data_IF_920258874614
#
_entry.id   IF_920258874614
#
_cell.length_a   1.000
_cell.length_b   1.000
_cell.length_c   1.000
_cell.angle_alpha   90.00
_cell.angle_beta   90.00
_cell.angle_gamma   90.00
#
_symmetry.space_group_name_H-M   'P 1'
#
loop_
_entity.id
_entity.type
_entity.pdbx_description
1 polymer ?
#
# COMPACT_ATOMS: atom_id res chain seq x y z
N UNK A 1 20.48 -18.54 9.79
CA UNK A 1 19.46 -17.21 10.12
C UNK A 1 17.62 -17.81 9.62
N UNK A 2 17.26 -17.42 10.67
CA UNK A 2 15.41 -17.73 10.50
C UNK A 2 15.42 -17.34 8.94
N UNK A 3 14.58 -17.93 8.44
CA UNK A 3 14.43 -17.40 6.79
C UNK A 3 12.91 -16.51 7.41
N UNK A 4 12.89 -14.88 7.37
CA UNK A 4 11.43 -14.24 8.03
C UNK A 4 10.96 -14.40 6.56
N UNK A 5 9.68 -15.48 6.59
CA UNK A 5 8.66 -15.72 6.12
C UNK A 5 7.94 -14.71 5.62
N UNK A 6 7.64 -13.65 4.69
CA UNK A 6 7.29 -12.72 4.45
C UNK A 6 5.59 -13.27 4.62
N UNK A 7 4.39 -12.38 5.13
CA UNK A 7 2.78 -13.00 5.64
C UNK A 7 2.05 -12.19 4.80
N UNK A 8 2.05 -10.80 4.77
CA UNK A 8 0.93 -9.99 4.06
C UNK A 8 1.68 -8.60 4.70
N UNK A 9 1.09 -7.73 3.49
CA UNK A 9 0.77 -6.50 3.62
C UNK A 9 -0.33 -5.78 4.22
N UNK A 10 -0.39 -4.88 5.42
CA UNK A 10 -0.92 -4.11 5.80
C UNK A 10 -1.10 -2.70 5.09
N UNK A 11 -1.83 -2.19 4.55
CA UNK A 11 -1.79 -1.15 4.69
C UNK A 11 -3.19 -0.29 4.98
N UNK A 12 -2.44 1.23 5.19
CA UNK A 12 -2.85 1.88 6.15
C UNK A 12 -3.50 3.41 4.82
N UNK A 13 -4.53 4.53 5.04
CA UNK A 13 -5.77 5.25 4.70
C UNK A 13 -5.49 6.11 5.21
N UNK A 14 -5.32 7.11 4.38
CA UNK A 14 -5.28 8.26 4.91
C UNK A 14 -6.59 8.44 6.05
N UNK A 15 -7.82 8.14 5.72
CA UNK A 15 -9.15 7.80 6.01
C UNK A 15 -9.33 6.79 7.38
N UNK A 16 -8.38 6.55 7.70
CA UNK A 16 -8.42 5.23 8.78
C UNK A 16 -8.51 4.13 8.53
N UNK A 17 -9.08 4.00 7.36
CA UNK A 17 -9.41 2.16 6.70
C UNK A 17 -8.00 1.98 6.66
N UNK A 18 -8.18 0.18 6.84
CA UNK A 18 -6.89 -0.75 6.52
C UNK A 18 -7.20 -1.47 5.67
N UNK A 19 -6.32 -1.80 4.96
CA UNK A 19 -6.61 -3.40 3.97
C UNK A 19 -5.39 -4.42 3.98
N UNK A 20 -5.64 -5.77 4.43
CA UNK A 20 -4.84 -6.58 4.49
C UNK A 20 -4.25 -7.95 3.21
N UNK A 21 -3.23 -7.33 2.40
CA UNK A 21 -3.21 -8.46 1.13
C UNK A 21 -1.97 -9.57 1.69
N UNK A 22 -2.22 -10.92 1.18
CA UNK A 22 -1.39 -12.06 1.97
C UNK A 22 -0.08 -12.46 0.78
N UNK A 23 0.57 -12.83 0.99
CA UNK A 23 1.49 -13.44 0.58
C UNK A 23 1.16 -14.23 -0.88
N UNK A 24 0.15 -15.12 -0.63
CA UNK A 24 -0.56 -15.84 -1.80
C UNK A 24 -1.37 -14.85 -2.55
N UNK A 25 -1.79 -13.88 -2.23
CA UNK A 25 -2.47 -13.06 -3.04
C UNK A 25 -2.00 -12.07 -3.79
N UNK A 26 -0.49 -11.77 -3.90
CA UNK A 26 0.25 -11.11 -4.62
C UNK A 26 0.82 -12.12 -5.42
N UNK A 27 1.16 -11.24 -6.95
CA UNK A 27 2.07 -12.02 -7.85
C UNK A 27 3.42 -11.22 -7.71
N UNK A 28 3.47 -10.24 -7.33
CA UNK A 28 4.62 -9.36 -7.20
C UNK A 28 4.72 -8.11 -6.15
N UNK A 29 5.75 -7.51 -5.43
CA UNK A 29 6.04 -6.77 -4.36
C UNK A 29 7.35 -5.90 -4.73
N UNK A 30 7.37 -4.40 -4.67
CA UNK A 30 8.35 -3.93 -4.55
C UNK A 30 8.36 -2.30 -3.85
N UNK A 31 9.86 -2.45 -3.25
CA UNK A 31 9.81 -1.63 -2.50
C UNK A 31 11.34 -1.09 -2.52
N UNK A 32 11.12 0.38 -3.45
CA UNK A 32 12.54 0.78 -3.43
C UNK A 32 13.59 1.79 -2.35
N UNK A 33 14.48 1.49 -2.10
CA UNK A 33 15.25 2.54 -1.40
C UNK A 33 14.47 3.00 0.14
N UNK A 34 14.20 1.61 1.39
CA UNK A 34 13.60 2.16 2.38
C UNK A 34 14.90 2.40 3.22
N UNK A 35 15.12 3.90 3.48
CA UNK A 35 15.93 4.39 4.22
C UNK A 35 15.23 4.50 5.66
N UNK A 36 16.15 4.85 7.00
CA UNK A 36 16.09 5.05 8.34
C UNK A 36 16.24 6.99 8.18
N UNK A 37 14.87 7.50 8.74
CA UNK A 37 14.95 8.46 9.26
C UNK A 37 14.56 8.90 10.82
N UNK A 38 14.89 9.60 11.37
CA UNK A 38 14.63 9.97 12.92
C UNK A 38 13.79 11.55 12.73
N UNK A 39 12.48 11.36 13.41
CA UNK A 39 11.92 12.56 13.31
C UNK A 39 10.57 13.07 13.97
N UNK A 40 9.89 13.49 13.87
CA UNK A 40 8.09 13.77 14.73
C UNK A 40 7.52 13.26 13.72
N UNK A 41 6.54 12.67 13.57
CA UNK A 41 4.70 12.57 12.81
C UNK A 41 4.13 13.69 13.75
N UNK A 42 3.93 14.73 12.96
CA UNK A 42 2.64 15.29 13.72
C UNK A 42 2.73 16.15 14.99
N UNK A 43 4.05 16.71 14.91
CA UNK A 43 4.53 17.18 16.40
C UNK A 43 4.87 16.22 17.22
N UNK A 44 4.50 15.16 17.31
CA UNK A 44 4.56 14.11 18.21
C UNK A 44 5.99 13.99 18.53
N UNK A 45 6.31 12.63 19.44
CA UNK A 45 7.92 12.28 19.87
C UNK A 45 8.72 12.12 18.45
N UNK A 46 10.03 11.95 18.87
CA UNK A 46 10.66 11.65 17.98
C UNK A 46 11.23 10.19 18.01
N UNK A 47 10.86 9.54 16.80
CA UNK A 47 10.59 8.31 16.45
C UNK A 47 11.83 8.31 15.08
N UNK A 48 11.72 6.75 15.17
CA UNK A 48 12.14 6.26 14.07
C UNK A 48 11.30 6.06 12.75
N UNK A 49 11.80 6.35 11.17
CA UNK A 49 10.50 6.34 10.68
C UNK A 49 11.21 5.63 9.09
N UNK A 50 10.69 4.81 8.55
CA UNK A 50 11.13 4.28 7.38
C UNK A 50 10.39 4.34 6.00
N UNK A 51 10.98 5.92 5.58
CA UNK A 51 10.61 6.36 4.27
C UNK A 51 10.85 5.29 2.80
N UNK A 52 10.10 5.23 1.83
CA UNK A 52 10.62 4.22 0.80
C UNK A 52 10.97 5.65 -0.66
N UNK A 53 11.93 5.10 -1.72
CA UNK A 53 11.67 6.39 -2.82
C UNK A 53 10.56 5.82 -3.41
N UNK A 54 9.75 4.44 -3.37
CA UNK A 54 8.96 4.48 -4.37
C UNK A 54 7.99 2.87 -3.91
N UNK A 55 7.31 2.50 -4.21
CA UNK A 55 6.11 0.93 -4.18
C UNK A 55 5.57 1.06 -5.18
N UNK A 56 5.52 -0.41 -5.61
CA UNK A 56 4.85 -1.14 -6.49
C UNK A 56 4.26 -2.45 -6.15
N UNK A 57 2.82 -2.72 -6.69
CA UNK A 57 2.72 -4.29 -6.25
C UNK A 57 1.24 -4.87 -7.50
N UNK A 58 1.51 -6.03 -7.64
CA UNK A 58 0.62 -6.68 -8.39
C UNK A 58 0.01 -7.33 -7.55
N UNK A 59 -1.04 -7.20 -7.42
CA UNK A 59 -2.21 -8.11 -6.33
C UNK A 59 -3.45 -8.72 -7.17
N UNK A 60 -3.18 -10.43 -7.18
CA UNK A 60 -4.52 -11.25 -7.98
C UNK A 60 -5.54 -10.77 -7.11
N UNK A 61 -6.98 -10.93 -8.12
CA UNK A 61 -8.62 -10.55 -7.84
C UNK A 61 -8.91 -11.39 -6.48
N UNK A 62 -8.84 -12.27 -6.29
CA UNK A 62 -8.77 -12.37 -4.68
C UNK A 62 -9.07 -11.91 -3.38
N UNK A 63 -7.43 -11.07 -3.68
CA UNK A 63 -7.83 -9.91 -2.65
C UNK A 63 -8.89 -8.86 -2.84
N UNK A 64 -9.84 -8.87 -3.42
CA UNK A 64 -10.84 -7.99 -4.02
C UNK A 64 -12.25 -7.89 -2.89
N UNK A 65 -12.00 -8.92 -1.73
CA UNK A 65 -12.98 -9.64 -0.80
C UNK A 65 -12.27 -8.43 0.48
N UNK A 66 -12.80 -8.23 1.44
CA UNK A 66 -12.51 -7.47 2.58
C UNK A 66 -12.87 -8.23 3.15
N UNK A 67 -11.19 -8.49 4.00
CA UNK A 67 -10.88 -9.31 5.07
C UNK A 67 -11.51 -9.16 6.69
N UNK A 68 -11.02 -7.44 6.66
CA UNK A 68 -10.71 -6.91 7.98
C UNK A 68 -12.28 -6.34 7.96
N UNK A 69 -12.90 -6.22 9.58
CA UNK A 69 -14.05 -5.68 9.94
C UNK A 69 -13.64 -4.09 10.05
N UNK A 70 -12.51 -3.84 9.64
CA UNK A 70 -12.13 -2.14 9.98
C UNK A 70 -12.12 -1.38 8.55
N UNK A 71 -12.98 -1.48 7.73
CA UNK A 71 -13.35 -0.76 6.55
C UNK A 71 -14.75 -0.50 6.30
N UNK A 72 -14.47 0.92 5.77
CA UNK A 72 -15.78 1.96 5.49
C UNK A 72 -16.96 1.34 4.37
N UNK A 73 -18.41 1.30 4.87
CA UNK A 73 -19.16 0.73 4.17
C UNK A 73 -19.27 0.40 2.72
N UNK A 74 -18.44 2.03 2.62
CA UNK A 74 -18.49 2.41 0.79
C UNK A 74 -17.93 1.21 0.08
N UNK A 75 -16.25 0.61 0.91
CA UNK A 75 -15.71 -0.03 0.42
C UNK A 75 -16.41 -1.48 0.92
N UNK A 76 -17.36 -1.78 1.44
CA UNK A 76 -17.85 -2.81 1.65
C UNK A 76 -18.79 -3.09 0.66
N UNK A 77 -19.20 -2.58 0.03
CA UNK A 77 -20.25 -2.40 -1.41
C UNK A 77 -19.76 -2.67 -3.01
N UNK A 78 -18.40 -1.81 -2.98
CA UNK A 78 -17.88 -2.06 -4.19
C UNK A 78 -16.81 -2.89 -4.54
N UNK A 79 -15.87 -2.98 -3.15
CA UNK A 79 -14.77 -3.99 -3.64
C UNK A 79 -13.29 -2.99 -3.21
N UNK A 80 -12.73 -4.00 -2.66
CA UNK A 80 -11.25 -2.86 -2.62
C UNK A 80 -10.40 -2.34 -3.77
N UNK A 81 -10.05 -3.41 -5.12
CA UNK A 81 -10.22 -2.71 -5.85
C UNK A 81 -10.56 -1.67 -6.56
N UNK A 82 -12.04 -1.32 -6.25
CA UNK A 82 -12.63 -0.17 -7.09
C UNK A 82 -12.29 0.74 -5.89
N UNK A 83 -12.03 0.72 -4.65
CA UNK A 83 -11.93 1.60 -3.58
C UNK A 83 -10.43 2.41 -3.87
N UNK A 84 -8.85 1.49 -4.28
CA UNK A 84 -7.67 2.11 -4.85
C UNK A 84 -7.97 2.70 -6.35
N UNK A 85 -9.10 2.58 -6.83
CA UNK A 85 -9.29 3.13 -8.38
C UNK A 85 -9.89 4.32 -7.72
N UNK A 86 -10.91 4.82 -7.30
CA UNK A 86 -11.41 5.77 -6.91
C UNK A 86 -10.31 6.66 -6.08
N UNK A 87 -10.08 6.20 -4.60
CA UNK A 87 -9.39 7.30 -3.97
C UNK A 87 -7.62 6.73 -3.85
N UNK A 88 -6.87 7.80 -3.90
CA UNK A 88 -5.04 7.61 -3.91
C UNK A 88 -4.67 8.32 -2.40
N UNK A 89 -5.22 7.73 -1.48
CA UNK A 89 -5.18 8.10 0.02
C UNK A 89 -4.11 6.65 0.43
N UNK A 90 -3.44 5.82 0.36
CA UNK A 90 -2.56 5.26 0.47
C UNK A 90 -1.21 5.44 1.32
N UNK A 91 -1.07 5.69 2.43
CA UNK A 91 -0.03 6.29 3.22
C UNK A 91 1.20 5.47 3.29
N UNK A 92 0.99 4.65 4.03
CA UNK A 92 1.71 3.23 4.69
C UNK A 92 1.15 2.52 4.24
N UNK A 93 2.53 1.15 4.65
CA UNK A 93 2.28 -0.30 5.25
C UNK A 93 2.93 -0.82 6.08
N UNK A 94 2.45 -1.90 6.53
CA UNK A 94 3.12 -2.48 7.42
C UNK A 94 3.67 -4.06 6.95
N UNK A 95 5.43 -4.21 6.86
CA UNK A 95 5.26 -5.42 6.34
C UNK A 95 5.54 -6.48 7.57
N UNK A 96 4.31 -7.61 7.33
CA UNK A 96 4.20 -8.38 8.40
C UNK A 96 5.30 -9.81 8.18
N UNK A 97 5.90 -10.22 8.43
CA UNK A 97 6.66 -11.70 8.84
C UNK A 97 6.11 -12.77 9.45
N UNK A 98 6.07 -13.90 9.83
CA UNK A 98 5.59 -14.95 10.23
C UNK A 98 5.94 -15.27 11.50
N UNK A 99 7.54 -14.48 11.61
CA UNK A 99 8.37 -14.72 12.78
C UNK A 99 7.83 -13.57 13.70
N UNK A 100 7.34 -12.84 13.28
CA UNK A 100 7.19 -11.29 13.95
C UNK A 100 5.97 -11.18 14.67
N UNK A 101 5.08 -12.22 15.51
CA UNK A 101 3.64 -12.26 16.11
C UNK A 101 4.05 -10.89 17.11
N UNK A 102 5.01 -11.04 17.55
CA UNK A 102 5.46 -10.14 18.87
C UNK A 102 6.08 -8.99 19.37
N UNK A 103 6.74 -8.76 17.40
CA UNK A 103 7.45 -7.54 17.37
C UNK A 103 6.52 -6.64 16.52
N UNK A 104 6.58 -4.85 16.97
CA UNK A 104 6.50 -3.79 16.40
C UNK A 104 6.97 -4.42 14.47
N UNK A 105 5.72 -4.17 13.69
CA UNK A 105 6.05 -4.42 12.61
C UNK A 105 6.63 -3.71 11.51
N UNK A 106 7.54 -4.17 10.47
CA UNK A 106 8.84 -2.81 9.66
C UNK A 106 7.63 -2.12 8.91
N UNK A 107 6.95 -0.66 9.70
CA UNK A 107 6.18 0.36 9.10
C UNK A 107 7.10 1.38 7.85
N UNK A 108 6.82 1.29 6.91
CA UNK A 108 7.70 2.26 5.54
C UNK A 108 6.32 3.37 5.23
N UNK A 109 6.56 4.02 4.74
CA UNK A 109 5.82 5.09 4.82
C UNK A 109 6.28 5.17 3.12
N UNK A 110 5.13 6.05 2.25
CA UNK A 110 4.95 6.16 1.11
C UNK A 110 5.65 7.45 0.62
N UNK A 111 6.27 7.75 -0.45
CA UNK A 111 6.23 9.38 -1.17
C UNK A 111 4.91 9.90 -1.08
N UNK A 112 4.70 10.90 -0.73
CA UNK A 112 3.69 11.68 -0.92
C UNK A 112 3.47 12.91 -1.32
N UNK A 113 2.63 13.51 -1.65
CA UNK A 113 2.08 14.98 -2.35
C UNK A 113 0.89 15.08 -2.24
N UNK A 114 0.31 16.03 -1.62
CA UNK A 114 -1.38 15.90 -1.69
C UNK A 114 -1.53 16.70 -3.04
N UNK A 115 -3.07 15.64 -3.49
CA UNK A 115 -3.50 16.13 -4.68
C UNK A 115 -4.73 17.20 -4.53
N UNK A 116 -5.54 16.79 -3.35
CA UNK A 116 -6.49 17.94 -3.34
C UNK A 116 -6.27 19.05 -2.72
N UNK A 117 -7.53 19.49 -1.81
CA UNK A 117 -7.67 20.77 -0.80
C UNK A 117 -7.20 19.83 0.67
N UNK A 118 -8.41 18.83 0.69
CA UNK A 118 -8.64 18.46 2.08
C UNK A 118 -7.38 17.23 2.60
N UNK A 119 -6.40 17.32 1.53
CA UNK A 119 -5.16 17.04 1.95
C UNK A 119 -4.84 15.22 1.75
N UNK A 120 -5.87 14.26 1.29
CA UNK A 120 -6.24 13.23 1.70
C UNK A 120 -5.42 12.36 0.22
N UNK A 121 -6.28 12.89 -0.97
CA UNK A 121 -5.52 12.39 -2.12
C UNK A 121 -3.85 12.21 -2.41
N UNK A 122 -2.64 11.25 -2.62
CA UNK A 122 -1.39 11.58 -3.03
C UNK A 122 -1.74 11.62 -5.07
N UNK A 123 -0.95 12.68 -5.40
CA UNK A 123 -0.54 12.75 -6.48
C UNK A 123 0.34 11.51 -6.92
N UNK A 124 1.16 11.16 -6.46
CA UNK A 124 2.34 9.83 -6.65
C UNK A 124 1.30 8.46 -6.38
N UNK A 125 0.42 8.62 -6.53
CA UNK A 125 -0.51 7.13 -6.11
C UNK A 125 -1.10 6.77 -7.89
N UNK A 126 -1.27 5.92 -8.17
CA UNK A 126 -1.72 5.50 -9.50
C UNK A 126 -2.01 3.95 -9.65
N UNK A 127 -3.17 3.32 -10.17
CA UNK A 127 -3.68 2.27 -9.85
C UNK A 127 -4.57 2.24 -11.29
N UNK A 128 -4.52 0.43 -11.79
CA UNK A 128 -5.31 0.02 -13.10
C UNK A 128 -5.86 -1.40 -12.06
N UNK A 129 -6.60 -1.71 -12.98
CA UNK A 129 -7.39 -3.33 -12.76
C UNK A 129 -6.68 -3.58 -14.42
N UNK A 130 -5.99 -4.65 -14.64
CA UNK A 130 -5.97 -5.34 -16.20
C UNK A 130 -7.15 -5.89 -16.48
N UNK A 131 -7.08 -5.43 -18.09
CA UNK A 131 -8.46 -6.80 -18.67
C UNK A 131 -7.83 -7.63 -18.94
N UNK A 132 -6.76 -7.75 -18.75
CA UNK A 132 -6.09 -9.66 -19.42
C UNK A 132 -6.32 -10.22 -17.82
N UNK A 133 -5.76 -10.00 -16.90
CA UNK A 133 -6.19 -11.16 -15.92
C UNK A 133 -6.56 -10.71 -14.65
N UNK A 134 -7.29 -9.41 -14.67
CA UNK A 134 -8.01 -8.85 -13.37
C UNK A 134 -7.04 -8.98 -12.46
N UNK A 135 -5.80 -8.51 -12.14
CA UNK A 135 -5.11 -7.96 -11.51
C UNK A 135 -5.15 -6.56 -11.37
N UNK A 136 -4.99 -6.39 -9.90
CA UNK A 136 -4.88 -4.82 -9.48
C UNK A 136 -3.39 -4.66 -9.67
N UNK A 137 -2.68 -3.27 -10.14
CA UNK A 137 -1.57 -3.03 -10.66
C UNK A 137 -1.74 -1.82 -9.56
N UNK A 138 -0.76 -1.41 -8.20
CA UNK A 138 -0.85 -0.14 -7.73
C UNK A 138 0.82 0.56 -7.62
N UNK A 139 0.85 1.59 -7.85
CA UNK A 139 2.59 2.04 -8.10
C UNK A 139 2.11 3.58 -6.91
N UNK A 140 3.31 3.87 -6.43
CA UNK A 140 3.53 5.24 -5.51
C UNK A 140 4.77 5.38 -5.98
N UNK A 141 4.62 6.34 -7.11
CA UNK A 141 6.13 6.50 -7.85
C UNK A 141 5.97 8.53 -8.13
N UNK A 142 6.90 9.42 -7.13
CA UNK A 142 6.83 10.46 -8.04
C UNK A 142 6.90 10.41 -9.34
N UNK A 143 7.97 10.02 -10.51
CA UNK A 143 8.37 9.69 -11.17
C UNK A 143 7.62 9.10 -12.47
N UNK A 144 6.68 8.28 -12.23
CA UNK A 144 6.40 7.43 -12.97
C UNK A 144 5.13 6.81 -12.41
N UNK A 145 3.73 6.71 -13.11
CA UNK A 145 2.96 5.98 -13.32
C UNK A 145 2.25 4.54 -13.33
N UNK A 146 1.60 4.00 -12.79
CA UNK A 146 0.61 2.41 -13.17
C UNK A 146 1.08 2.50 -15.15
N UNK A 147 0.55 3.34 -15.37
CA UNK A 147 0.02 3.36 -16.97
C UNK A 147 1.81 3.45 -17.97
N UNK A 148 3.06 4.25 -17.23
CA UNK A 148 3.93 4.24 -17.88
C UNK A 148 4.75 3.02 -17.53
N UNK A 149 4.69 1.82 -16.33
CA UNK A 149 5.11 0.83 -15.66
C UNK A 149 4.89 -0.63 -16.41
N UNK A 150 3.29 -0.63 -16.50
CA UNK A 150 2.28 -1.72 -16.63
C UNK A 150 1.62 -1.55 -18.37
N UNK A 151 2.97 -1.21 -18.92
CA UNK A 151 1.69 -0.77 -20.57
C UNK A 151 1.42 -2.46 -21.31
N UNK A 152 2.41 -3.24 -21.08
CA UNK A 152 1.84 -4.76 -21.74
C UNK A 152 1.16 -5.20 -20.46
N UNK A 153 0.68 -5.00 -19.71
CA UNK A 153 0.00 -5.77 -18.59
C UNK A 153 -1.36 -5.27 -18.66
N UNK A 154 -1.72 -4.03 -18.60
CA UNK A 154 -3.11 -3.27 -18.65
C UNK A 154 -4.18 -3.69 -20.20
#
# INVERSE_FOLDING_TARGET
>A
MSKHVFKELKFYFRNDDTWTVSHSEMSDVWLSRVTTSYGRIAGGRMQEIHPCKRFRIEILPDADYIKDADVSTAAMADGMFNRIMKYQDIEKCDLVFEDDEDKDPLQIYFPFKKKDADGLDNIYQSSAISKKNGNLYLTIDPAHTVFDLYKNEL
#
